data_IF_056296800283
#
_entry.id   IF_056296800283
#
_cell.length_a   1.000
_cell.length_b   1.000
_cell.length_c   1.000
_cell.angle_alpha   90.00
_cell.angle_beta   90.00
_cell.angle_gamma   90.00
#
_symmetry.space_group_name_H-M   'P 1'
#
loop_
_entity.id
_entity.type
_entity.pdbx_description
1 polymer ?
#
# COMPACT_ATOMS: atom_id res chain seq x y z
N UNK A 1 -4.13 -5.26 5.18
CA UNK A 1 -3.21 -4.43 6.06
C UNK A 1 -2.02 -2.74 5.39
N UNK A 2 -0.87 -3.73 4.00
CA UNK A 2 -0.24 -2.85 3.17
C UNK A 2 -0.88 -1.76 2.51
N UNK A 3 -2.13 -2.09 2.01
CA UNK A 3 -2.97 -1.43 1.29
C UNK A 3 -4.16 -0.47 1.91
N UNK A 4 -4.52 -1.14 3.03
CA UNK A 4 -4.95 -0.11 4.15
C UNK A 4 -3.76 1.19 4.06
N UNK A 5 -3.03 1.13 4.54
CA UNK A 5 -1.36 1.93 4.62
C UNK A 5 -1.28 3.24 3.46
N UNK A 6 -1.12 2.37 2.42
CA UNK A 6 -1.40 2.65 1.33
C UNK A 6 -2.37 3.66 0.89
N UNK A 7 -3.73 3.81 1.10
CA UNK A 7 -4.68 4.75 1.43
C UNK A 7 -4.56 5.76 2.38
N UNK A 8 -4.57 5.56 3.55
CA UNK A 8 -4.31 6.22 4.74
C UNK A 8 -3.23 7.54 4.30
N UNK A 9 -1.91 6.44 4.33
CA UNK A 9 -0.60 7.19 4.58
C UNK A 9 -0.20 8.16 3.03
N UNK A 10 -0.73 7.55 2.05
CA UNK A 10 -0.17 8.37 0.62
C UNK A 10 -1.67 8.50 -0.06
N UNK A 11 -2.47 8.05 -0.18
CA UNK A 11 -3.44 8.67 -0.69
C UNK A 11 -4.70 9.96 0.13
N UNK A 12 -4.11 9.46 1.23
CA UNK A 12 -5.11 9.96 2.52
C UNK A 12 -6.58 10.01 2.32
N UNK A 13 -7.12 8.76 2.02
CA UNK A 13 -7.92 8.03 2.17
C UNK A 13 -8.35 7.44 3.51
N UNK A 14 -9.33 7.73 4.39
CA UNK A 14 -9.07 6.35 5.51
C UNK A 14 -10.57 5.61 5.00
N UNK A 15 -10.48 4.29 5.28
CA UNK A 15 -11.23 2.90 4.71
C UNK A 15 -12.31 3.33 5.56
N UNK A 16 -13.86 2.83 5.35
CA UNK A 16 -14.86 2.65 6.17
C UNK A 16 -14.67 1.77 6.88
N UNK A 17 -15.08 1.66 8.40
CA UNK A 17 -14.54 0.63 9.14
C UNK A 17 -15.96 -0.49 8.89
N UNK A 18 -15.01 -1.97 9.29
CA UNK A 18 -15.96 -3.14 9.04
C UNK A 18 -17.47 -2.69 9.51
N UNK A 19 -18.48 -3.29 9.56
CA UNK A 19 -19.66 -3.22 10.17
C UNK A 19 -20.01 -4.07 11.29
N UNK A 20 -20.05 -3.41 12.59
CA UNK A 20 -20.41 -4.03 13.69
C UNK A 20 -21.11 -5.52 13.56
N UNK A 21 -20.15 -6.56 14.18
CA UNK A 21 -20.50 -7.90 14.16
C UNK A 21 -19.76 -8.79 13.48
N UNK A 22 -19.21 -8.44 11.83
CA UNK A 22 -18.26 -8.86 11.64
C UNK A 22 -17.24 -10.12 12.24
N UNK A 23 -17.22 -10.89 12.22
CA UNK A 23 -16.02 -11.48 13.18
C UNK A 23 -14.99 -11.40 12.35
N UNK A 24 -13.79 -11.24 13.76
CA UNK A 24 -12.38 -11.39 12.88
C UNK A 24 -12.18 -13.13 12.22
N UNK A 25 -12.31 -13.38 11.13
CA UNK A 25 -12.20 -14.43 10.41
C UNK A 25 -10.51 -14.65 10.33
N UNK A 26 -9.97 -15.50 11.33
CA UNK A 26 -8.63 -16.03 10.78
C UNK A 26 -8.50 -16.77 9.45
N UNK A 27 -7.91 -16.23 8.09
CA UNK A 27 -7.72 -16.91 7.24
C UNK A 27 -7.44 -18.64 7.66
N UNK A 28 -8.02 -19.52 6.94
CA UNK A 28 -7.55 -20.71 6.80
C UNK A 28 -6.10 -20.59 5.88
N UNK A 29 -5.14 -20.41 6.92
CA UNK A 29 -4.09 -20.31 6.22
C UNK A 29 -3.32 -21.21 5.33
N UNK A 30 -3.78 -22.91 5.28
CA UNK A 30 -3.68 -24.07 4.67
C UNK A 30 -3.89 -24.23 3.53
N UNK A 31 -2.68 -24.55 2.69
CA UNK A 31 -2.63 -24.39 1.41
C UNK A 31 -2.22 -22.91 0.65
N UNK A 32 -2.32 -21.85 1.34
CA UNK A 32 -1.83 -20.97 0.97
C UNK A 32 -0.63 -20.87 0.52
N UNK A 33 0.40 -20.49 -0.11
CA UNK A 33 1.77 -20.34 -0.33
C UNK A 33 1.80 -18.96 -1.06
N UNK A 34 1.01 -18.16 -1.11
CA UNK A 34 1.27 -16.33 -1.70
C UNK A 34 0.38 -15.88 -0.83
N UNK A 35 0.70 -14.58 -0.72
CA UNK A 35 -0.98 -13.57 -0.07
C UNK A 35 -1.97 -13.31 -0.72
N UNK A 36 -1.94 -13.56 -1.71
CA UNK A 36 -3.34 -13.60 -2.58
C UNK A 36 -3.77 -14.87 -2.41
N UNK A 37 -3.54 -15.92 -2.64
CA UNK A 37 -3.93 -17.48 -2.59
C UNK A 37 -4.49 -16.97 -0.89
N UNK A 38 -4.11 -16.26 0.06
CA UNK A 38 -4.74 -16.16 1.85
C UNK A 38 -5.99 -15.12 1.36
N UNK A 39 -5.74 -13.89 0.87
CA UNK A 39 -6.96 -13.28 0.65
C UNK A 39 -8.27 -13.36 -0.70
N UNK A 40 -7.41 -14.20 -1.49
CA UNK A 40 -8.72 -14.72 -2.03
C UNK A 40 -9.43 -15.83 -1.33
N UNK A 41 -9.02 -16.62 -0.17
CA UNK A 41 -10.07 -17.25 0.49
C UNK A 41 -10.20 -16.25 1.81
N UNK A 42 -10.00 -15.30 2.02
CA UNK A 42 -11.08 -14.10 3.08
C UNK A 42 -12.09 -13.66 2.01
N UNK A 43 -11.71 -13.00 0.91
CA UNK A 43 -12.43 -12.71 0.41
C UNK A 43 -13.56 -13.28 -0.34
N UNK A 44 -13.79 -14.69 -0.34
CA UNK A 44 -14.83 -15.45 -0.52
C UNK A 44 -16.15 -15.06 0.33
N UNK A 45 -15.85 -14.26 1.07
CA UNK A 45 -17.21 -13.81 2.02
C UNK A 45 -17.84 -12.77 1.46
N UNK A 46 -18.79 -12.10 1.23
CA UNK A 46 -19.39 -11.34 0.16
C UNK A 46 -19.48 -10.26 0.83
N UNK A 47 -19.64 -10.04 2.09
CA UNK A 47 -19.71 -9.00 3.42
C UNK A 47 -17.73 -8.62 3.12
N UNK A 48 -17.14 -9.09 2.81
CA UNK A 48 -15.80 -8.67 2.98
C UNK A 48 -15.06 -8.31 1.56
N UNK A 49 -15.72 -8.68 0.57
CA UNK A 49 -15.11 -8.39 -0.74
C UNK A 49 -15.35 -7.27 -1.35
N UNK A 50 -16.48 -5.90 -0.71
CA UNK A 50 -16.78 -4.71 -1.45
C UNK A 50 -15.44 -3.89 -0.92
N UNK A 51 -15.25 -4.20 0.45
CA UNK A 51 -14.20 -3.59 0.90
C UNK A 51 -12.75 -3.95 0.43
N UNK A 52 -12.39 -4.86 0.96
CA UNK A 52 -11.19 -5.55 -0.04
C UNK A 52 -10.83 -5.17 -1.01
N UNK A 53 -11.80 -5.41 -2.28
CA UNK A 53 -11.50 -4.78 -3.53
C UNK A 53 -10.68 -2.89 -3.72
N UNK A 54 -10.96 -2.73 -2.79
CA UNK A 54 -10.81 -1.17 -2.77
C UNK A 54 -8.99 -1.44 -2.49
N UNK A 55 -9.04 -1.62 -1.62
CA UNK A 55 -7.63 -1.43 -0.76
C UNK A 55 -6.11 -2.43 -1.04
N UNK A 56 -6.64 -4.07 -1.43
CA UNK A 56 -5.73 -5.19 -1.51
C UNK A 56 -4.85 -5.03 -2.89
N UNK A 57 -5.48 -4.52 -3.62
CA UNK A 57 -4.62 -4.27 -4.75
C UNK A 57 -3.96 -3.40 -4.55
N UNK A 58 -3.60 -2.09 -4.30
CA UNK A 58 -2.58 -1.41 -3.62
C UNK A 58 -1.76 -1.60 -2.65
N UNK A 59 -2.09 -2.79 -1.93
CA UNK A 59 -1.27 -3.64 -0.88
C UNK A 59 -0.32 -4.50 -2.02
N UNK A 60 -0.78 -4.94 -2.46
CA UNK A 60 -0.41 -5.85 -3.46
C UNK A 60 1.28 -5.40 -4.41
N UNK A 61 1.26 -3.91 -4.80
CA UNK A 61 2.41 -3.38 -5.00
C UNK A 61 3.43 -3.46 -4.56
N UNK A 62 3.53 -3.67 -3.09
CA UNK A 62 4.41 -3.79 -1.64
C UNK A 62 5.19 -4.96 -2.10
N UNK A 63 4.38 -6.29 -2.63
CA UNK A 63 4.42 -7.84 -1.89
C UNK A 63 5.82 -7.92 -2.57
N UNK A 64 6.45 -7.43 -3.39
CA UNK A 64 8.18 -7.38 -3.58
C UNK A 64 8.83 -6.88 -2.30
N UNK A 65 8.35 -6.52 -1.42
CA UNK A 65 8.42 -6.11 -0.18
C UNK A 65 8.57 -7.01 1.12
N UNK A 66 9.76 -7.32 1.84
CA UNK A 66 9.52 -8.80 2.70
C UNK A 66 8.78 -7.36 4.32
N UNK A 67 8.88 -7.82 5.50
CA UNK A 67 8.42 -7.15 6.55
C UNK A 67 9.42 -6.31 7.13
N UNK A 68 10.83 -6.12 6.49
CA UNK A 68 11.51 -5.63 7.01
C UNK A 68 12.23 -4.43 6.17
N UNK A 69 11.64 -4.53 4.81
CA UNK A 69 11.34 -3.44 3.51
C UNK A 69 12.45 -4.24 2.80
N UNK A 70 13.45 -5.53 2.72
CA UNK A 70 14.21 -6.21 1.53
C UNK A 70 13.50 -6.26 0.67
N UNK A 71 13.83 -6.44 -0.93
CA UNK A 71 13.56 -6.87 -1.86
C UNK A 71 12.99 -7.78 -1.86
N UNK A 72 12.44 -8.85 -2.65
CA UNK A 72 12.20 -10.19 -2.86
C UNK A 72 11.66 -10.28 -4.43
N UNK A 73 12.15 -11.66 -4.66
CA UNK A 73 11.39 -11.95 -6.12
C UNK A 73 10.52 -12.83 -5.99
N UNK A 74 10.64 -13.76 -5.02
CA UNK A 74 10.15 -14.88 -4.37
C UNK A 74 9.81 -14.85 -3.44
N UNK A 75 8.60 -15.69 -2.54
CA UNK A 75 8.13 -15.88 -1.48
C UNK A 75 9.25 -17.01 -0.38
N UNK A 76 9.31 -17.37 0.54
CA UNK A 76 9.86 -17.77 1.39
C UNK A 76 8.79 -19.07 1.63
N UNK A 77 9.27 -20.81 0.85
CA UNK A 77 8.08 -21.77 1.31
C UNK A 77 8.58 -22.20 2.45
N UNK A 78 7.44 -23.19 3.26
CA UNK A 78 7.52 -23.87 3.89
C UNK A 78 7.46 -25.07 3.48
N UNK A 79 7.25 -25.30 2.25
CA UNK A 79 6.75 -26.83 1.95
C UNK A 79 8.03 -27.59 1.59
N UNK A 80 8.00 -28.56 2.32
CA UNK A 80 9.27 -29.56 2.27
C UNK A 80 9.89 -30.05 1.36
N UNK A 81 9.27 -30.18 -0.23
CA UNK A 81 9.74 -30.08 -1.22
C UNK A 81 10.40 -29.22 -1.92
N UNK A 82 10.23 -27.69 -1.61
CA UNK A 82 10.08 -26.88 -2.57
C UNK A 82 12.23 -26.37 -2.28
N UNK A 83 12.37 -25.81 -3.12
CA UNK A 83 13.83 -25.63 -4.07
C UNK A 83 14.42 -25.47 -2.49
N UNK A 84 15.57 -25.87 -2.07
CA UNK A 84 16.82 -24.93 -1.38
C UNK A 84 17.81 -24.11 -1.81
N UNK A 85 18.08 -23.26 -0.97
CA UNK A 85 18.63 -21.97 -1.36
C UNK A 85 19.43 -21.38 -0.12
N UNK A 86 20.83 -21.42 -0.52
CA UNK A 86 21.67 -20.76 0.75
C UNK A 86 21.98 -19.36 0.00
N UNK A 87 22.07 -18.38 0.88
CA UNK A 87 22.09 -16.98 0.72
C UNK A 87 22.91 -16.87 2.15
N UNK A 88 24.55 -16.12 1.28
CA UNK A 88 25.07 -15.87 3.03
C UNK A 88 24.74 -14.38 3.18
N UNK A 89 24.76 -14.41 4.43
CA UNK A 89 24.40 -12.95 5.14
C UNK A 89 25.32 -12.67 6.36
N UNK A 90 26.57 -11.47 5.71
CA UNK A 90 28.02 -11.07 6.11
C UNK A 90 28.40 -12.67 6.18
N UNK A 91 28.88 -12.67 7.69
CA UNK A 91 29.69 -13.72 7.40
C UNK A 91 28.86 -15.45 8.05
N UNK A 92 27.63 -15.44 7.76
CA UNK A 92 26.86 -16.62 8.10
C UNK A 92 26.06 -17.47 6.47
N UNK A 93 26.05 -18.37 6.94
CA UNK A 93 25.38 -18.45 5.47
C UNK A 93 23.93 -19.33 5.82
N UNK A 94 23.10 -19.05 5.31
CA UNK A 94 21.21 -19.09 5.69
C UNK A 94 20.50 -19.88 4.61
N UNK A 95 20.25 -21.07 5.18
CA UNK A 95 19.27 -22.11 4.30
C UNK A 95 17.57 -21.67 3.98
N UNK A 96 17.58 -21.78 3.34
CA UNK A 96 16.02 -21.53 3.02
C UNK A 96 15.60 -22.17 2.11
N UNK A 97 13.70 -22.29 2.08
CA UNK A 97 13.33 -22.82 0.47
C UNK A 97 12.74 -21.63 0.00
N UNK A 98 12.52 -21.40 -1.29
CA UNK A 98 12.02 -20.61 -2.61
C UNK A 98 10.48 -21.04 -2.34
N UNK A 99 9.69 -20.11 -2.64
CA UNK A 99 7.99 -20.42 -2.80
C UNK A 99 7.82 -19.63 -4.49
N UNK A 100 6.61 -19.97 -4.77
CA UNK A 100 6.26 -18.80 -6.02
C UNK A 100 6.74 -17.46 -5.65
N UNK A 101 7.01 -17.28 -6.99
CA UNK A 101 7.46 -15.54 -7.77
C UNK A 101 6.52 -14.97 -6.69
N UNK A 102 6.72 -13.50 -6.27
CA UNK A 102 6.13 -12.09 -6.20
C UNK A 102 5.44 -11.94 -7.23
N UNK A 103 3.71 -12.08 -7.39
CA UNK A 103 2.85 -11.25 -8.45
C UNK A 103 2.35 -9.70 -7.80
N UNK A 104 3.71 -8.64 -7.94
CA UNK A 104 2.98 -7.12 -7.26
C UNK A 104 1.91 -6.62 -8.22
N UNK A 105 1.95 -7.27 -9.07
CA UNK A 105 0.79 -6.10 -10.24
C UNK A 105 -0.71 -6.06 -9.23
N UNK A 106 -1.09 -5.17 -9.81
CA UNK A 106 -2.97 -4.66 -9.36
C UNK A 106 -3.00 -3.45 -10.30
N UNK A 107 -3.89 -3.26 -9.53
CA UNK A 107 -5.17 -1.91 -10.62
C UNK A 107 -5.53 -0.96 -9.44
N UNK A 108 -5.58 0.59 -9.91
CA UNK A 108 -5.92 1.72 -9.16
C UNK A 108 -7.69 1.47 -9.46
N UNK A 109 -8.15 2.36 -8.43
CA UNK A 109 -9.75 2.42 -8.54
C UNK A 109 -9.86 3.38 -9.43
N UNK A 110 -9.60 3.47 -11.20
CA UNK A 110 -9.74 4.00 -12.07
C UNK A 110 -9.74 3.18 -13.37
N UNK A 111 -9.00 1.99 -12.86
CA UNK A 111 -9.45 0.81 -13.95
C UNK A 111 -7.65 0.83 -14.57
N UNK A 112 -7.15 1.95 -14.00
CA UNK A 112 -5.66 1.40 -14.57
C UNK A 112 -4.53 0.54 -13.95
N UNK A 113 -4.35 -0.40 -14.66
CA UNK A 113 -3.49 -1.39 -14.10
C UNK A 113 -1.61 -1.22 -13.97
N UNK A 114 -1.29 -2.19 -13.29
CA UNK A 114 0.65 -1.60 -13.02
C UNK A 114 0.96 -3.02 -12.83
N UNK A 115 2.14 -3.28 -13.26
CA UNK A 115 2.55 -4.47 -13.64
C UNK A 115 3.61 -4.67 -12.02
N UNK A 116 4.18 -3.86 -11.41
CA UNK A 116 4.68 -3.85 -10.47
C UNK A 116 5.25 -2.17 -9.54
N UNK A 117 5.61 -2.15 -8.44
CA UNK A 117 6.05 -0.95 -7.64
C UNK A 117 6.48 0.36 -8.67
N UNK A 118 7.35 0.05 -9.84
CA UNK A 118 7.69 1.44 -10.29
C UNK A 118 6.56 1.61 -11.01
N UNK A 119 5.40 0.60 -12.00
CA UNK A 119 4.12 1.00 -12.54
C UNK A 119 3.41 1.83 -11.87
N UNK A 120 3.30 1.46 -10.40
CA UNK A 120 2.53 1.88 -9.30
C UNK A 120 2.91 3.11 -8.94
N UNK A 121 4.17 3.32 -8.48
CA UNK A 121 4.53 5.02 -8.55
C UNK A 121 4.26 5.70 -9.30
N UNK A 122 4.42 5.24 -10.70
CA UNK A 122 4.31 6.39 -12.07
C UNK A 122 2.54 6.47 -12.40
N UNK A 123 1.91 5.48 -11.84
CA UNK A 123 0.44 5.56 -11.29
C UNK A 123 -0.22 6.81 -10.73
N UNK A 124 0.52 6.70 -9.78
CA UNK A 124 0.66 7.62 -8.40
C UNK A 124 0.71 8.90 -8.57
N UNK A 125 2.03 9.10 -9.47
CA UNK A 125 3.16 10.30 -9.76
C UNK A 125 1.74 10.97 -11.40
N UNK A 126 1.32 10.15 -11.47
CA UNK A 126 -0.01 10.64 -12.65
C UNK A 126 -1.22 11.59 -12.11
N UNK A 127 -1.39 11.07 -10.90
CA UNK A 127 -2.37 11.99 -10.11
C UNK A 127 -2.22 12.98 -8.92
N UNK A 128 -1.41 13.70 -9.42
CA UNK A 128 -0.20 14.85 -8.55
C UNK A 128 -1.37 15.71 -7.84
N UNK A 129 -2.52 16.28 -8.11
CA UNK A 129 -3.76 16.51 -7.44
C UNK A 129 -4.18 15.91 -5.81
N UNK A 130 -3.95 14.21 -6.14
CA UNK A 130 -4.62 13.31 -5.48
C UNK A 130 -3.13 13.50 -4.15
N UNK A 131 -2.22 13.77 -4.74
CA UNK A 131 -0.94 13.63 -3.77
C UNK A 131 -0.87 14.43 -2.91
N UNK A 132 -1.32 16.05 -3.59
CA UNK A 132 -0.72 17.05 -3.49
C UNK A 132 -1.94 17.51 -2.03
N UNK A 133 -3.14 17.34 -2.21
CA UNK A 133 -4.40 17.27 -1.22
C UNK A 133 -3.89 15.96 -0.13
N UNK A 134 -3.57 14.77 -0.38
CA UNK A 134 -3.03 14.20 0.79
C UNK A 134 -2.06 14.48 1.72
N UNK A 135 -1.35 15.31 0.92
CA UNK A 135 0.34 15.99 1.63
C UNK A 135 -0.60 16.78 2.59
N UNK A 136 -1.31 18.25 1.73
CA UNK A 136 -1.44 19.08 2.63
C UNK A 136 -2.20 19.18 4.02
N UNK A 137 -3.51 18.45 3.43
CA UNK A 137 -4.45 17.56 4.88
C UNK A 137 -3.72 17.33 5.96
N UNK A 138 -2.40 16.70 5.53
CA UNK A 138 -1.48 16.05 6.60
C UNK A 138 -0.54 16.93 7.56
N UNK A 139 -0.06 17.72 6.47
CA UNK A 139 0.66 19.01 7.04
C UNK A 139 -0.33 20.14 7.85
N UNK A 140 -1.70 20.55 7.26
CA UNK A 140 -2.52 20.83 8.19
C UNK A 140 -2.75 20.21 9.34
N UNK A 141 -3.01 18.81 9.60
CA UNK A 141 -3.09 18.64 10.88
C UNK A 141 -1.92 18.91 11.67
N UNK A 142 -0.92 18.47 11.40
CA UNK A 142 0.26 18.68 11.62
C UNK A 142 0.66 19.75 12.09
N UNK A 143 -0.09 20.86 11.38
CA UNK A 143 0.44 22.37 11.91
C UNK A 143 -0.29 22.30 12.69
N UNK A 144 -1.95 22.16 13.00
CA UNK A 144 -3.06 22.94 13.73
C UNK A 144 -2.74 21.72 14.64
N UNK A 145 -2.76 20.87 15.15
CA UNK A 145 -2.94 19.80 15.85
C UNK A 145 -4.07 19.24 16.11
N UNK A 146 -5.03 19.44 14.98
CA UNK A 146 -6.19 19.23 15.23
C UNK A 146 -6.16 18.21 13.95
N UNK A 147 -7.42 17.19 14.05
CA UNK A 147 -8.04 16.46 12.80
C UNK A 147 -8.83 17.71 11.77
N UNK A 148 -8.66 17.68 10.37
CA UNK A 148 -9.68 18.07 9.50
C UNK A 148 -10.95 18.10 9.41
N UNK A 149 -12.04 19.23 9.91
CA UNK A 149 -13.09 18.90 9.58
C UNK A 149 -13.49 19.23 8.16
N UNK A 150 -15.22 19.00 7.52
CA UNK A 150 -15.64 19.25 6.88
C UNK A 150 -14.92 21.48 6.41
N UNK A 151 -15.41 21.67 6.91
CA UNK A 151 -15.26 23.37 7.10
C UNK A 151 -13.53 23.35 6.49
N UNK A 152 -12.90 22.84 6.55
CA UNK A 152 -11.47 22.77 6.29
C UNK A 152 -11.16 22.66 4.48
N UNK A 153 -11.66 22.10 4.02
CA UNK A 153 -12.10 20.97 2.50
C UNK A 153 -11.99 22.48 1.65
N UNK A 154 -12.42 23.64 2.02
CA UNK A 154 -12.04 24.65 0.89
C UNK A 154 -10.80 25.17 1.43
N UNK A 155 -9.91 25.48 2.68
CA UNK A 155 -8.96 25.78 2.35
C UNK A 155 -7.59 25.03 1.99
N UNK A 156 -7.93 23.84 2.35
CA UNK A 156 -7.24 22.11 1.81
C UNK A 156 -7.28 22.65 -0.25
N UNK A 157 -8.19 22.90 -0.40
CA UNK A 157 -8.44 22.90 -2.43
C UNK A 157 -7.81 24.10 -2.35
N UNK A 158 -7.90 25.70 -1.70
CA UNK A 158 -7.02 26.81 -2.29
C UNK A 158 -5.79 26.44 -2.11
N UNK A 159 -5.09 26.01 -0.97
CA UNK A 159 -3.87 25.20 -0.87
C UNK A 159 -3.42 24.65 -2.19
N UNK A 160 -4.19 23.74 -2.75
CA UNK A 160 -3.77 22.60 -3.47
C UNK A 160 -3.85 23.19 -4.73
N UNK A 161 -4.72 24.56 -5.25
CA UNK A 161 -4.74 24.86 -6.26
C UNK A 161 -4.04 26.07 -6.80
N UNK A 162 -2.98 26.72 -5.53
CA UNK A 162 -1.77 27.51 -5.44
C UNK A 162 -0.50 26.56 -6.25
N UNK A 163 -0.40 25.66 -5.94
CA UNK A 163 0.44 24.69 -6.34
C UNK A 163 0.71 24.04 -7.48
N UNK A 164 1.08 24.84 -8.24
CA UNK A 164 1.02 24.56 -9.72
C UNK A 164 1.98 23.26 -9.98
N UNK A 165 1.43 22.23 -10.81
CA UNK A 165 2.23 20.88 -11.20
C UNK A 165 3.89 20.67 -10.97
N UNK A 166 3.81 19.97 -10.17
CA UNK A 166 5.32 19.48 -9.67
C UNK A 166 6.28 20.37 -8.55
N UNK A 167 5.34 21.60 -7.88
CA UNK A 167 5.45 21.73 -7.04
C UNK A 167 5.86 21.57 -5.64
N UNK A 168 5.22 20.36 -5.03
CA UNK A 168 5.35 20.22 -3.83
C UNK A 168 6.72 20.22 -3.49
N UNK A 169 7.72 19.62 -4.28
CA UNK A 169 9.11 19.87 -4.04
C UNK A 169 9.98 21.39 -3.88
N UNK A 170 9.39 22.53 -4.34
CA UNK A 170 9.98 23.71 -4.26
C UNK A 170 9.84 24.63 -2.80
N UNK A 171 8.80 24.11 -1.97
CA UNK A 171 8.47 25.09 -0.50
C UNK A 171 9.60 23.73 0.34
N UNK A 172 10.95 23.05 -0.04
CA UNK A 172 12.14 23.04 0.75
C UNK A 172 13.27 23.60 0.82
N UNK A 173 13.47 24.29 -0.74
CA UNK A 173 14.49 25.05 -1.21
C UNK A 173 14.62 26.50 -0.47
N UNK A 174 13.18 27.23 -0.34
CA UNK A 174 13.15 28.10 0.55
C UNK A 174 13.04 28.76 1.94
N UNK A 175 13.43 27.39 2.17
CA UNK A 175 14.37 27.52 3.73
C UNK A 175 15.79 27.69 3.81
N UNK A 176 16.85 27.42 3.03
CA UNK A 176 17.85 27.75 2.68
C UNK A 176 18.50 29.01 2.57
N UNK A 177 17.35 29.77 2.23
CA UNK A 177 17.68 31.56 2.29
C UNK A 177 17.22 32.41 3.51
#
# INVERSE_FOLDING_TARGET
MRGVWVMERILGQVPTPPPPGIPGVEPDIRGAETLRDLLEKHRSMESCQGCHAKFDPLGFALESFNPIGGYREHYRSLNPSAPKVERKVRAKSVQYRVGPEVDSSGEFSDGKSFADIHGFMKGLAENEKLLARAFVRKLLTFATGRELGFSDREEVERIVSQCPGGCLLYTSDAADE
#
